data_IF_742696763632
#
_entry.id   IF_742696763632
#
_cell.length_a   1.000
_cell.length_b   1.000
_cell.length_c   1.000
_cell.angle_alpha   90.00
_cell.angle_beta   90.00
_cell.angle_gamma   90.00
#
_symmetry.space_group_name_H-M   'P 1'
#
loop_
_entity.id
_entity.type
_entity.pdbx_description
1 polymer ?
#
# COMPACT_ATOMS: atom_id res chain seq x y z
N UNK A 1 -19.11 11.47 27.27
CA UNK A 1 -17.85 12.53 27.38
C UNK A 1 -16.83 11.97 26.63
N UNK A 2 -16.83 12.94 25.48
CA UNK A 2 -15.67 13.05 24.20
C UNK A 2 -14.61 13.71 25.06
N UNK A 3 -13.29 12.50 25.29
CA UNK A 3 -12.27 13.57 24.81
C UNK A 3 -11.66 14.21 24.05
N UNK A 4 -11.40 15.55 24.16
CA UNK A 4 -10.77 16.33 23.01
C UNK A 4 -9.41 15.84 23.00
N UNK A 5 -9.30 16.24 21.34
CA UNK A 5 -7.84 15.70 20.91
C UNK A 5 -6.81 16.37 20.66
N UNK A 6 -7.12 17.55 21.40
CA UNK A 6 -6.40 18.93 21.24
C UNK A 6 -5.03 18.87 22.35
N UNK A 7 -4.71 17.60 22.86
CA UNK A 7 -3.70 17.64 24.02
C UNK A 7 -2.70 17.26 23.12
N UNK A 8 -2.55 16.51 22.73
CA UNK A 8 -1.20 15.93 21.81
C UNK A 8 -0.16 16.56 20.70
N UNK A 9 -0.95 18.20 20.53
CA UNK A 9 -0.22 18.89 19.74
C UNK A 9 0.94 19.63 20.51
N UNK A 10 0.71 20.01 21.81
CA UNK A 10 1.79 20.52 22.69
C UNK A 10 2.85 20.11 22.86
N UNK A 11 3.37 18.72 22.87
CA UNK A 11 4.36 17.94 23.09
C UNK A 11 5.13 18.08 22.08
N UNK A 12 4.50 18.06 21.26
CA UNK A 12 5.68 17.39 19.54
C UNK A 12 5.98 19.17 19.22
N UNK A 13 5.63 20.50 19.69
CA UNK A 13 6.67 21.52 19.45
C UNK A 13 8.24 21.87 19.83
N UNK A 14 8.19 21.21 21.24
CA UNK A 14 9.57 21.43 21.19
C UNK A 14 10.81 20.55 20.84
N UNK A 15 10.15 19.42 19.85
CA UNK A 15 11.48 18.47 19.38
C UNK A 15 11.12 19.06 18.18
N UNK A 16 10.53 19.86 17.30
CA UNK A 16 10.10 20.50 16.06
C UNK A 16 11.84 21.27 16.06
N UNK A 17 11.29 22.21 17.46
CA UNK A 17 11.92 23.40 17.25
C UNK A 17 13.28 23.24 17.59
N UNK A 18 14.19 21.91 18.19
CA UNK A 18 15.65 21.38 18.41
C UNK A 18 15.88 20.84 17.17
N UNK A 19 15.23 20.00 16.18
CA UNK A 19 15.88 20.47 14.44
C UNK A 19 15.97 21.34 13.62
N UNK A 20 14.88 22.11 14.16
CA UNK A 20 15.11 23.36 13.24
C UNK A 20 16.46 24.22 13.74
N UNK A 21 16.66 24.67 15.05
CA UNK A 21 17.99 24.86 15.28
C UNK A 21 19.18 24.55 15.21
N UNK A 22 19.36 23.34 14.85
CA UNK A 22 21.02 22.54 14.64
C UNK A 22 21.48 22.60 13.05
N UNK A 23 20.45 22.92 12.23
CA UNK A 23 20.79 22.70 10.79
C UNK A 23 21.42 24.74 10.42
N UNK A 24 22.74 24.24 9.98
CA UNK A 24 23.29 25.56 9.23
C UNK A 24 23.28 25.78 7.82
N UNK A 25 22.42 24.84 6.97
CA UNK A 25 22.10 24.37 5.69
C UNK A 25 20.95 24.67 5.31
N UNK A 26 20.89 25.79 4.35
CA UNK A 26 19.38 26.13 3.69
C UNK A 26 18.04 24.67 2.85
N UNK A 27 18.94 24.02 2.80
CA UNK A 27 18.78 22.57 1.99
C UNK A 27 17.61 21.86 3.47
N UNK A 28 18.41 21.79 4.36
CA UNK A 28 17.84 21.12 5.33
C UNK A 28 16.36 21.52 5.70
N UNK A 29 16.74 23.32 5.86
CA UNK A 29 15.47 23.97 6.34
C UNK A 29 14.23 24.01 5.71
N UNK A 30 14.33 23.71 4.47
CA UNK A 30 13.61 23.40 3.22
C UNK A 30 12.87 21.73 3.37
N UNK A 31 13.05 20.89 3.76
CA UNK A 31 12.78 19.79 4.04
C UNK A 31 12.38 19.58 5.41
N UNK A 32 12.82 20.35 6.65
CA UNK A 32 12.20 20.19 7.88
C UNK A 32 10.69 21.04 7.49
N UNK A 33 10.88 22.07 6.88
CA UNK A 33 9.46 23.00 6.05
C UNK A 33 8.48 22.27 5.68
N UNK A 34 8.49 21.60 4.81
CA UNK A 34 8.08 20.52 4.17
C UNK A 34 7.72 19.50 4.97
N UNK A 35 8.36 18.71 6.06
CA UNK A 35 8.06 17.90 6.53
C UNK A 35 6.87 18.55 7.93
N UNK A 36 6.61 19.51 8.28
CA UNK A 36 6.01 20.65 9.17
C UNK A 36 4.88 21.14 7.78
N UNK A 37 5.02 20.94 6.73
CA UNK A 37 3.62 21.07 6.63
C UNK A 37 2.84 20.15 5.97
N UNK A 38 3.74 18.86 5.74
CA UNK A 38 2.83 17.98 5.85
C UNK A 38 1.78 17.48 7.47
N UNK A 39 2.92 17.72 8.32
CA UNK A 39 1.84 17.44 9.77
C UNK A 39 1.26 18.45 10.24
N UNK A 40 0.81 19.49 9.29
CA UNK A 40 0.00 20.98 9.73
C UNK A 40 -1.50 20.15 8.79
N UNK A 41 -1.63 19.45 8.21
CA UNK A 41 -2.48 18.84 7.48
C UNK A 41 -3.64 19.04 8.54
N UNK A 42 -4.70 19.47 8.66
CA UNK A 42 -6.28 19.56 9.27
C UNK A 42 -6.66 18.48 9.31
N UNK A 43 -6.42 17.72 10.55
CA UNK A 43 -6.95 16.81 11.06
C UNK A 43 -8.25 16.19 10.50
N UNK A 44 -9.28 17.31 10.61
CA UNK A 44 -10.25 17.55 10.07
C UNK A 44 -10.59 17.19 8.56
N UNK A 45 -9.81 16.94 7.77
CA UNK A 45 -9.83 16.26 6.37
C UNK A 45 -10.06 14.18 7.02
N UNK A 46 -9.63 14.16 8.00
CA UNK A 46 -9.96 12.73 8.15
C UNK A 46 -11.52 12.02 9.08
N UNK A 47 -12.17 13.28 8.86
CA UNK A 47 -13.73 13.30 9.64
C UNK A 47 -14.81 12.42 8.99
N UNK A 48 -14.20 11.38 7.76
CA UNK A 48 -15.32 10.56 7.00
C UNK A 48 -15.35 9.32 8.14
N UNK A 49 -16.69 8.79 7.94
CA UNK A 49 -16.81 7.74 8.56
C UNK A 49 -16.85 6.29 7.75
N UNK A 50 -17.21 5.32 8.49
CA UNK A 50 -16.79 3.70 7.77
C UNK A 50 -17.97 3.75 6.48
N UNK A 51 -17.48 3.47 5.38
CA UNK A 51 -18.69 3.50 4.25
C UNK A 51 -18.77 4.48 3.33
N UNK A 52 -17.96 5.82 4.08
CA UNK A 52 -18.18 7.19 3.39
C UNK A 52 -17.52 7.35 2.33
N UNK A 53 -16.75 6.62 1.70
CA UNK A 53 -15.59 6.95 0.42
C UNK A 53 -16.07 6.21 -0.78
N UNK A 54 -15.14 6.89 -1.81
CA UNK A 54 -15.03 5.95 -3.28
C UNK A 54 -14.43 5.49 -3.17
N UNK A 55 -14.06 4.83 -4.50
CA UNK A 55 -13.14 3.92 -5.15
C UNK A 55 -11.98 3.24 -4.00
N UNK A 56 -13.22 2.49 -3.21
CA UNK A 56 -12.60 1.48 -2.49
C UNK A 56 -11.51 0.85 -2.44
N UNK A 57 -10.80 0.19 -4.03
CA UNK A 57 -10.27 -1.10 -4.27
C UNK A 57 -8.80 0.15 -4.48
N UNK A 58 -8.84 1.32 -4.35
CA UNK A 58 -7.65 1.49 -3.95
C UNK A 58 -6.72 1.77 -2.40
N UNK A 59 -7.00 0.63 -1.71
CA UNK A 59 -6.93 0.20 -0.29
C UNK A 59 -6.80 -1.64 0.06
N UNK A 60 -6.96 -1.88 -1.91
CA UNK A 60 -6.73 -3.41 -1.96
C UNK A 60 -5.09 -3.88 -1.78
N UNK A 61 -4.12 -2.90 -1.39
CA UNK A 61 -3.42 -3.45 -1.66
C UNK A 61 -2.37 -3.72 -2.94
N UNK A 62 -1.11 -3.71 -3.30
CA UNK A 62 -0.35 -3.80 -4.69
C UNK A 62 0.76 -5.18 -4.78
N UNK A 63 0.56 -6.46 -5.41
CA UNK A 63 1.53 -6.96 -5.48
C UNK A 63 1.54 -8.29 -4.54
N UNK A 64 1.81 -9.54 -4.59
CA UNK A 64 1.76 -10.12 -3.46
C UNK A 64 2.73 -10.31 -2.49
N UNK A 65 3.56 -9.78 -2.81
CA UNK A 65 4.76 -9.19 -1.39
C UNK A 65 4.58 -8.59 -0.45
N UNK A 66 4.19 -7.44 -1.01
CA UNK A 66 3.80 -6.64 0.53
C UNK A 66 2.44 -7.00 1.50
N UNK A 67 1.28 -7.86 0.84
CA UNK A 67 0.42 -8.19 1.08
C UNK A 67 1.30 -9.27 2.20
N UNK A 68 1.59 -9.77 1.84
CA UNK A 68 2.03 -11.67 2.27
C UNK A 68 2.95 -11.15 3.99
N UNK A 69 3.42 -9.90 3.74
CA UNK A 69 4.25 -8.78 5.03
C UNK A 69 3.16 -7.97 5.55
N UNK A 70 1.61 -8.11 5.74
CA UNK A 70 0.74 -7.36 6.10
C UNK A 70 0.89 -6.06 6.13
N UNK A 71 0.90 -5.59 4.56
CA UNK A 71 0.89 -4.48 3.73
C UNK A 71 1.53 -3.60 4.56
N UNK A 72 2.77 -3.59 5.66
CA UNK A 72 3.10 -2.58 6.65
C UNK A 72 4.55 -2.58 5.25
N UNK A 73 4.64 -1.78 4.49
CA UNK A 73 5.44 -1.86 3.38
C UNK A 73 6.19 0.03 3.12
N UNK A 74 5.20 0.89 3.85
CA UNK A 74 5.98 2.48 4.08
C UNK A 74 7.13 2.46 3.96
N UNK A 75 7.69 2.04 4.79
CA UNK A 75 9.09 2.17 5.54
C UNK A 75 9.98 1.43 4.43
N UNK A 76 9.49 0.24 3.81
CA UNK A 76 9.99 -0.46 3.24
C UNK A 76 10.42 -0.33 1.82
N UNK A 77 9.46 0.06 0.47
CA UNK A 77 9.37 1.01 -0.66
C UNK A 77 10.47 0.21 -1.59
N UNK A 78 10.79 -0.77 -1.24
CA UNK A 78 11.91 -0.93 -2.24
C UNK A 78 12.35 -1.70 -3.42
N UNK A 79 11.19 -1.82 -3.69
CA UNK A 79 10.95 -2.53 -5.79
C UNK A 79 9.87 -2.00 -6.31
N UNK A 80 8.89 -2.11 -7.13
CA UNK A 80 7.92 -1.89 -7.65
C UNK A 80 6.40 -1.80 -7.05
N UNK A 81 6.09 -2.61 -6.01
CA UNK A 81 5.54 -1.92 -4.88
C UNK A 81 5.78 -0.98 -4.37
N UNK A 82 6.46 0.14 -4.56
CA UNK A 82 7.01 1.37 -3.76
C UNK A 82 5.82 2.52 -4.48
N UNK A 83 5.63 1.99 -5.90
CA UNK A 83 4.44 2.88 -6.33
C UNK A 83 3.02 3.01 -5.79
N UNK A 84 2.98 2.34 -5.28
CA UNK A 84 1.66 2.29 -4.39
C UNK A 84 1.77 2.77 -2.98
N UNK A 85 2.75 2.06 -2.62
CA UNK A 85 2.98 2.23 -1.03
C UNK A 85 3.89 3.40 -0.79
N UNK A 86 4.68 3.86 -1.22
CA UNK A 86 5.71 5.02 -0.50
C UNK A 86 6.59 5.61 -2.12
N UNK A 87 6.05 6.51 -2.95
CA UNK A 87 6.84 6.64 -3.94
C UNK A 87 8.04 7.22 -3.75
N UNK A 88 8.23 7.48 -2.80
CA UNK A 88 9.84 7.73 -2.24
C UNK A 88 11.18 6.54 -2.79
N UNK A 89 10.52 5.82 -2.25
CA UNK A 89 10.99 4.50 -2.81
C UNK A 89 12.13 4.51 -4.04
N UNK A 90 10.88 5.15 -4.84
CA UNK A 90 11.80 5.17 -6.04
C UNK A 90 13.21 6.05 -6.26
N UNK A 91 13.28 7.28 -5.33
CA UNK A 91 14.59 7.80 -5.34
C UNK A 91 16.08 7.05 -4.58
N UNK A 92 15.67 5.72 -4.27
CA UNK A 92 16.63 5.07 -3.89
C UNK A 92 17.16 3.96 -5.19
N UNK A 93 18.39 3.47 -5.51
CA UNK A 93 18.78 2.13 -6.06
C UNK A 93 17.98 1.03 -5.16
N UNK A 94 17.37 0.37 -6.31
CA UNK A 94 16.84 -1.04 -6.35
C UNK A 94 17.95 -1.48 -5.33
N UNK A 95 17.72 -2.03 -4.13
CA UNK A 95 18.52 -2.53 -2.96
C UNK A 95 19.32 -3.68 -3.72
N UNK A 96 20.77 -3.18 -4.14
CA UNK A 96 21.63 -4.19 -4.33
C UNK A 96 21.44 -5.53 -3.47
N UNK A 97 20.45 -6.47 -3.19
CA UNK A 97 20.68 -7.33 -2.41
C UNK A 97 21.60 -8.09 -3.48
N UNK A 98 22.84 -8.98 -3.33
CA UNK A 98 23.95 -9.55 -4.29
C UNK A 98 23.06 -10.73 -4.97
N UNK A 99 21.83 -11.34 -4.64
CA UNK A 99 21.16 -12.08 -5.16
C UNK A 99 19.69 -11.43 -6.37
N UNK A 100 19.46 -10.40 -5.85
CA UNK A 100 18.56 -9.62 -6.79
C UNK A 100 19.06 -8.91 -8.05
N UNK A 101 18.69 -9.34 -8.83
CA UNK A 101 18.77 -9.46 -10.50
C UNK A 101 18.28 -7.97 -10.91
N UNK A 102 18.06 -6.95 -9.86
CA UNK A 102 17.81 -5.62 -10.05
C UNK A 102 18.58 -5.07 -10.90
N UNK A 103 17.92 -4.56 -12.51
CA UNK A 103 17.98 -4.12 -13.74
C UNK A 103 17.75 -2.37 -13.12
N UNK A 104 18.11 -1.62 -13.85
CA UNK A 104 17.36 -0.77 -14.64
C UNK A 104 16.11 -0.37 -14.73
N UNK A 105 15.53 -1.37 -15.02
CA UNK A 105 13.89 -1.25 -15.40
C UNK A 105 13.18 -2.70 -14.62
N UNK A 106 12.26 -2.56 -13.99
CA UNK A 106 11.62 -3.07 -13.27
C UNK A 106 9.95 -3.02 -13.16
N UNK A 107 9.71 -4.51 -13.25
CA UNK A 107 8.21 -4.77 -14.10
C UNK A 107 7.29 -5.74 -12.91
N UNK A 108 5.70 -5.46 -12.51
CA UNK A 108 5.27 -6.14 -11.90
C UNK A 108 3.98 -6.65 -12.23
N UNK A 109 3.27 -7.90 -12.44
CA UNK A 109 2.04 -8.40 -12.59
C UNK A 109 1.56 -8.83 -11.73
N UNK A 110 0.60 -8.60 -10.98
CA UNK A 110 -0.03 -8.90 -10.14
C UNK A 110 -1.61 -9.44 -10.59
N UNK A 111 -1.86 -10.55 -10.04
CA UNK A 111 -3.40 -11.29 -10.58
C UNK A 111 -3.80 -11.41 -8.84
N UNK A 112 -5.39 -11.09 -8.40
CA UNK A 112 -5.91 -11.34 -6.99
C UNK A 112 -6.92 -11.99 -7.48
N UNK A 113 -7.68 -13.12 -7.03
CA UNK A 113 -8.89 -13.30 -6.97
C UNK A 113 -9.55 -13.29 -5.27
N UNK A 114 -10.13 -12.35 -5.93
CA UNK A 114 -10.87 -11.88 -4.41
C UNK A 114 -12.38 -12.51 -4.25
N UNK A 115 -12.73 -12.31 -3.09
CA UNK A 115 -14.39 -13.02 -2.95
C UNK A 115 -15.32 -12.84 -3.78
N UNK A 116 -16.39 -13.87 -3.89
CA UNK A 116 -17.22 -13.68 -4.80
C UNK A 116 -17.16 -13.28 -5.81
N UNK A 117 -15.68 -13.69 -6.85
CA UNK A 117 -15.83 -13.50 -8.16
C UNK A 117 -14.42 -11.80 -8.64
N UNK A 118 -14.88 -11.39 -7.93
CA UNK A 118 -14.08 -10.14 -7.99
C UNK A 118 -12.69 -10.54 -8.47
N UNK A 119 -12.10 -10.15 -9.45
CA UNK A 119 -10.61 -9.90 -10.06
C UNK A 119 -10.13 -8.88 -9.63
N UNK A 120 -8.93 -8.57 -9.30
CA UNK A 120 -7.96 -7.24 -9.51
C UNK A 120 -6.87 -7.60 -10.31
N UNK A 121 -6.64 -7.16 -11.09
CA UNK A 121 -5.45 -6.96 -12.10
C UNK A 121 -4.42 -5.77 -11.44
N UNK A 122 -3.14 -5.92 -11.16
CA UNK A 122 -1.81 -4.62 -11.14
C UNK A 122 -0.85 -5.04 -11.98
N UNK A 123 -0.45 -3.90 -12.37
CA UNK A 123 1.04 -3.83 -13.38
C UNK A 123 1.56 -2.02 -12.93
N UNK A 124 2.73 -2.27 -12.66
CA UNK A 124 3.96 -1.46 -12.07
C UNK A 124 4.88 -1.73 -13.32
N UNK A 125 5.48 -0.62 -13.66
CA UNK A 125 6.75 -0.56 -14.58
C UNK A 125 7.66 0.70 -13.58
N UNK A 126 9.00 0.50 -13.45
CA UNK A 126 9.90 1.67 -13.02
C UNK A 126 10.95 1.60 -13.26
N UNK A 127 11.19 2.76 -13.83
CA UNK A 127 12.88 2.71 -14.45
C UNK A 127 12.96 4.15 -13.62
N UNK A 128 13.87 3.77 -12.31
CA UNK A 128 14.18 4.93 -11.62
C UNK A 128 15.31 6.40 -11.91
N UNK A 129 14.21 7.54 -11.52
CA UNK A 129 13.30 7.86 -10.36
C UNK A 129 11.91 7.55 -11.15
N UNK A 130 11.47 7.48 -12.32
CA UNK A 130 10.06 7.16 -12.66
C UNK A 130 9.04 6.50 -12.62
N UNK A 131 8.13 6.00 -12.67
CA UNK A 131 7.39 4.87 -12.98
C UNK A 131 5.93 5.08 -12.75
N UNK A 132 5.28 4.24 -13.64
CA UNK A 132 3.73 4.29 -13.98
C UNK A 132 3.16 2.98 -13.13
N UNK A 133 1.87 3.29 -12.87
CA UNK A 133 1.14 1.96 -11.96
C UNK A 133 -0.22 1.78 -12.88
N UNK A 134 -0.90 1.02 -12.83
CA UNK A 134 -1.97 0.74 -13.45
C UNK A 134 -2.84 -0.32 -12.13
N UNK A 135 -4.03 -0.49 -11.99
CA UNK A 135 -5.15 -1.11 -10.89
C UNK A 135 -6.36 -1.38 -11.84
N UNK A 136 -6.65 -2.12 -12.02
CA UNK A 136 -8.22 -2.70 -12.39
C UNK A 136 -8.51 -3.71 -11.74
N UNK A 137 -9.99 -3.42 -10.99
CA UNK A 137 -10.34 -4.13 -10.49
C UNK A 137 -11.83 -4.23 -11.79
N UNK A 138 -12.54 -5.70 -11.55
CA UNK A 138 -13.24 -6.30 -12.59
C UNK A 138 -14.54 -7.04 -11.34
N UNK A 139 -15.84 -6.99 -12.02
CA UNK A 139 -17.13 -7.56 -11.62
C UNK A 139 -17.99 -7.79 -12.53
N UNK A 140 -18.03 -8.78 -13.24
CA UNK A 140 -19.02 -9.20 -14.00
C UNK A 140 -20.24 -10.10 -13.20
N UNK A 141 -21.31 -10.39 -14.41
CA UNK A 141 -22.58 -11.15 -13.89
C UNK A 141 -23.57 -10.29 -13.05
N UNK A 142 -23.69 -9.06 -12.57
CA UNK A 142 -24.76 -8.31 -12.11
C UNK A 142 -26.11 -8.17 -13.11
N UNK A 143 -26.74 -9.08 -12.38
CA UNK A 143 -28.08 -9.03 -13.52
C UNK A 143 -29.07 -7.80 -13.16
N UNK A 144 -29.15 -6.95 -13.97
CA UNK A 144 -30.07 -6.02 -14.52
C UNK A 144 -31.69 -6.52 -13.84
N UNK A 145 -32.54 -6.03 -13.34
CA UNK A 145 -34.12 -6.44 -13.76
C UNK A 145 -34.56 -4.88 -13.15
N UNK A 146 -35.98 -4.64 -14.51
CA UNK A 146 -36.53 -4.04 -14.06
C UNK A 146 -38.04 -3.97 -13.73
N UNK A 147 -38.15 -5.16 -13.33
CA UNK A 147 -39.36 -5.97 -12.86
C UNK A 147 -38.89 -7.17 -11.87
N UNK A 148 -39.71 -7.34 -11.17
CA UNK A 148 -39.82 -8.76 -10.40
C UNK A 148 -40.19 -9.78 -11.62
N UNK A 149 -38.89 -10.43 -11.58
CA UNK A 149 -39.16 -11.64 -13.10
C UNK A 149 -37.85 -13.08 -12.69
N UNK A 150 -38.09 -14.09 -13.36
CA UNK A 150 -37.80 -14.67 -13.00
C UNK A 150 -36.18 -14.90 -13.77
N UNK A 151 -36.10 -14.39 -15.23
CA UNK A 151 -34.91 -13.68 -15.73
C UNK A 151 -34.52 -12.54 -15.29
N UNK A 152 -32.92 -12.31 -15.69
CA UNK A 152 -32.52 -10.83 -15.44
C UNK A 152 -33.12 -10.01 -16.85
N UNK A 153 -33.03 -8.81 -17.15
CA UNK A 153 -33.33 -8.05 -18.27
C UNK A 153 -32.05 -7.82 -19.13
N UNK A 154 -31.44 -7.42 -18.41
CA UNK A 154 -29.98 -7.83 -19.01
C UNK A 154 -28.51 -8.22 -17.89
N UNK A 155 -27.49 -8.45 -17.77
CA UNK A 155 -26.46 -8.40 -17.41
C UNK A 155 -25.47 -7.14 -17.86
N UNK A 156 -25.22 -6.41 -16.57
CA UNK A 156 -24.39 -5.51 -15.85
C UNK A 156 -22.85 -6.12 -15.63
N UNK A 157 -21.72 -5.00 -15.49
CA UNK A 157 -20.70 -5.59 -14.82
C UNK A 157 -20.46 -4.16 -14.24
N UNK A 158 -19.22 -3.72 -13.08
CA UNK A 158 -18.84 -3.12 -12.74
C UNK A 158 -17.14 -3.22 -12.64
N UNK A 159 -16.43 -2.24 -13.01
CA UNK A 159 -15.35 -1.85 -13.03
C UNK A 159 -14.66 -0.62 -12.45
N UNK A 160 -13.28 -0.96 -11.87
CA UNK A 160 -12.66 0.26 -11.16
C UNK A 160 -11.08 0.42 -11.72
N UNK A 161 -10.45 1.67 -12.02
CA UNK A 161 -9.45 1.81 -13.09
C UNK A 161 -8.78 2.94 -12.49
N UNK A 162 -7.42 2.67 -11.95
CA UNK A 162 -6.55 3.49 -11.44
C UNK A 162 -5.30 3.77 -11.68
N UNK A 163 -4.56 4.50 -12.61
CA UNK A 163 -3.31 5.32 -13.51
C UNK A 163 -2.92 5.90 -13.00
N UNK A 164 -1.13 5.43 -12.39
CA UNK A 164 -0.34 6.49 -11.71
C UNK A 164 0.71 6.78 -12.39
N UNK A 165 1.29 7.96 -12.00
CA UNK A 165 2.65 7.94 -13.13
C UNK A 165 3.53 9.08 -11.22
N UNK A 166 4.63 7.98 -11.24
CA UNK A 166 5.60 8.67 -10.38
C UNK A 166 6.56 8.90 -10.39
N UNK A 167 7.06 10.39 -9.75
CA UNK A 167 8.67 10.61 -9.45
C UNK A 167 9.05 10.34 -8.38
N UNK A 168 10.45 10.28 -8.13
CA UNK A 168 11.24 10.92 -7.05
C UNK A 168 12.47 11.12 -6.65
N UNK A 169 12.65 11.58 -5.70
CA UNK A 169 14.16 12.11 -6.18
C UNK A 169 15.05 12.44 -4.33
N UNK A 170 16.16 12.19 -3.86
CA UNK A 170 16.55 11.91 -3.03
C UNK A 170 17.15 13.37 -2.61
N UNK A 171 17.26 14.22 -1.46
CA UNK A 171 17.68 15.09 -1.17
C UNK A 171 18.64 15.31 0.23
N UNK A 172 19.29 15.42 0.60
CA UNK A 172 20.11 15.25 1.90
C UNK A 172 20.05 13.66 2.63
N UNK A 173 20.22 12.99 1.52
CA UNK A 173 19.87 10.97 2.45
C UNK A 173 18.39 10.58 2.63
N UNK A 174 17.75 11.66 2.01
CA UNK A 174 15.66 11.64 2.17
C UNK A 174 15.35 11.68 1.05
N UNK A 175 14.68 10.47 0.76
CA UNK A 175 14.12 10.21 -0.26
C UNK A 175 12.68 11.00 -0.28
N UNK A 176 12.16 11.61 -1.03
CA UNK A 176 10.92 12.36 -1.42
C UNK A 176 10.21 12.17 -3.20
N UNK A 177 9.42 11.57 -2.98
CA UNK A 177 8.23 10.89 -3.75
C UNK A 177 7.04 11.70 -4.19
N UNK A 178 6.36 11.96 -5.55
CA UNK A 178 4.77 12.15 -5.68
C UNK A 178 4.73 10.74 -6.89
N UNK A 179 3.52 10.63 -6.38
CA UNK A 179 2.16 9.85 -7.57
C UNK A 179 1.70 10.91 -7.90
N UNK A 180 1.31 11.06 -9.00
CA UNK A 180 -0.62 11.50 -9.76
C UNK A 180 -0.72 10.63 -10.30
N UNK A 181 -2.40 10.54 -9.94
CA UNK A 181 -3.38 9.52 -10.38
C UNK A 181 -4.90 9.96 -10.84
N UNK A 182 -5.32 8.86 -11.86
CA UNK A 182 -6.25 9.17 -12.47
C UNK A 182 -7.36 7.88 -12.18
N UNK A 183 -8.45 8.33 -11.58
CA UNK A 183 -9.30 7.09 -11.06
C UNK A 183 -10.37 7.57 -11.91
N UNK A 184 -10.82 6.26 -12.38
CA UNK A 184 -12.46 5.96 -12.92
C UNK A 184 -12.86 4.49 -12.26
N UNK A 185 -14.24 4.96 -11.44
CA UNK A 185 -15.65 3.96 -11.56
C UNK A 185 -16.07 3.78 -12.49
N UNK A 186 -16.45 2.65 -12.70
CA UNK A 186 -17.88 2.37 -13.50
C UNK A 186 -18.79 1.08 -12.83
N UNK A 187 -20.09 1.34 -13.16
CA UNK A 187 -21.27 0.62 -12.70
C UNK A 187 -22.23 0.67 -13.77
N UNK A 188 -22.68 -0.44 -14.01
CA UNK A 188 -24.05 -0.11 -15.34
C UNK A 188 -24.41 0.83 -15.44
N UNK A 189 -23.06 1.34 -16.55
CA UNK A 189 -23.83 2.17 -17.21
C UNK A 189 -23.45 3.92 -16.90
N UNK A 190 -23.10 4.03 -16.01
CA UNK A 190 -23.03 4.98 -15.45
C UNK A 190 -21.56 4.85 -15.04
N UNK A 191 -20.50 6.01 -14.48
CA UNK A 191 -18.93 6.09 -14.42
C UNK A 191 -18.85 7.79 -13.87
N UNK A 192 -17.75 7.61 -13.37
CA UNK A 192 -16.96 8.89 -12.30
C UNK A 192 -16.04 8.90 -12.52
N UNK A 193 -15.42 10.12 -12.68
CA UNK A 193 -13.61 9.78 -12.32
C UNK A 193 -13.46 10.77 -11.42
N UNK A 194 -12.14 10.74 -11.18
CA UNK A 194 -11.55 11.36 -9.71
C UNK A 194 -9.96 11.74 -10.15
N UNK A 195 -9.23 12.53 -9.64
CA UNK A 195 -8.16 12.62 -9.67
C UNK A 195 -6.94 12.95 -8.20
N UNK A 196 -6.11 12.00 -7.88
CA UNK A 196 -5.26 12.09 -6.34
C UNK A 196 -3.57 12.16 -6.79
N UNK A 197 -3.38 12.54 -5.38
CA UNK A 197 -1.92 13.12 -5.43
C UNK A 197 -1.49 12.08 -4.26
N UNK A 198 -0.46 11.09 -4.58
CA UNK A 198 0.13 10.47 -3.28
C UNK A 198 1.65 11.39 -3.23
N UNK A 199 2.14 11.85 -1.72
CA UNK A 199 3.68 12.50 -1.14
C UNK A 199 3.89 11.43 -0.02
N UNK A 200 5.31 11.28 -0.80
CA UNK A 200 6.19 9.85 0.09
C UNK A 200 7.70 10.59 0.78
N UNK A 201 8.00 10.09 1.56
CA UNK A 201 9.49 10.50 2.45
C UNK A 201 9.36 9.19 3.33
N UNK A 202 10.79 8.73 3.04
CA UNK A 202 11.81 7.39 2.76
C UNK A 202 13.29 8.17 3.25
N UNK A 203 13.71 7.27 4.25
CA UNK A 203 15.21 7.67 5.18
C UNK A 203 15.54 6.52 5.36
N UNK A 204 16.78 5.57 5.14
CA UNK A 204 17.26 4.69 5.02
C UNK A 204 18.83 5.19 5.47
N UNK A 205 19.42 4.44 6.56
CA UNK A 205 20.23 4.66 7.35
C UNK A 205 21.68 3.88 6.80
N UNK A 206 22.30 4.33 6.97
CA UNK A 206 23.31 3.54 5.74
C UNK A 206 24.41 3.02 7.29
N UNK A 207 24.38 3.33 7.77
CA UNK A 207 24.89 3.35 9.29
C UNK A 207 24.35 1.91 9.90
N UNK A 208 22.81 1.79 9.93
CA UNK A 208 22.08 0.76 10.58
C UNK A 208 21.21 0.23 10.02
N UNK A 209 20.83 -1.18 9.87
CA UNK A 209 19.97 -1.75 8.91
C UNK A 209 18.28 -1.20 9.66
N UNK A 210 18.45 0.15 9.47
CA UNK A 210 16.96 1.16 9.54
C UNK A 210 16.64 1.58 8.60
N UNK A 211 15.07 1.53 8.69
CA UNK A 211 14.41 2.89 7.41
C UNK A 211 13.21 3.21 8.24
N UNK A 212 12.88 4.71 7.69
CA UNK A 212 11.92 5.41 8.57
C UNK A 212 11.10 5.95 7.07
N UNK A 213 9.44 5.64 7.30
CA UNK A 213 8.89 5.91 6.00
C UNK A 213 7.86 6.84 6.62
N UNK A 214 7.01 7.88 5.49
CA UNK A 214 5.80 8.23 5.48
C UNK A 214 5.31 8.38 4.09
N UNK A 215 4.18 8.43 4.45
CA UNK A 215 2.86 8.61 3.09
C UNK A 215 1.84 8.85 3.18
N UNK A 216 1.18 9.80 2.49
CA UNK A 216 0.08 10.16 2.45
C UNK A 216 -0.37 10.01 0.71
N UNK A 217 -1.23 9.21 1.02
CA UNK A 217 -2.23 8.69 -0.48
C UNK A 217 -3.57 8.76 -0.98
N UNK A 218 -3.36 8.95 -1.88
CA UNK A 218 -5.26 9.40 -2.54
C UNK A 218 -5.80 10.33 -1.59
N UNK A 219 -4.92 11.44 -1.87
CA UNK A 219 -5.28 12.97 -1.45
C UNK A 219 -5.81 13.49 -2.66
N UNK A 220 -7.35 13.93 -3.03
CA UNK A 220 -7.90 14.33 -4.07
C UNK A 220 -9.40 15.38 -4.07
N UNK A 221 -9.50 14.88 -5.32
CA UNK A 221 -10.96 15.16 -5.73
C UNK A 221 -12.15 14.26 -5.18
N UNK A 222 -13.20 14.89 -5.09
CA UNK A 222 -14.27 13.74 -4.86
C UNK A 222 -14.71 12.72 -5.93
N UNK A 223 -14.79 11.33 -5.82
CA UNK A 223 -15.49 10.68 -6.76
C UNK A 223 -17.54 11.40 -7.27
N UNK A 224 -18.14 11.57 -8.03
CA UNK A 224 -18.87 12.29 -8.09
C UNK A 224 -20.18 11.17 -9.56
N UNK A 225 -20.76 10.74 -8.66
CA UNK A 225 -22.30 9.94 -9.33
C UNK A 225 -23.33 10.77 -9.07
N UNK A 226 -24.30 10.89 -10.32
CA UNK A 226 -25.27 11.62 -10.78
C UNK A 226 -25.16 13.29 -9.83
N UNK A 227 -25.97 12.96 -8.36
CA UNK A 227 -25.94 14.28 -7.58
C UNK A 227 -24.89 13.37 -6.29
N UNK A 228 -24.60 13.03 -6.22
CA UNK A 228 -24.04 12.57 -4.87
C UNK A 228 -22.29 12.82 -5.02
N UNK A 229 -21.69 13.33 -4.06
CA UNK A 229 -20.21 13.48 -4.16
C UNK A 229 -19.59 12.39 -2.60
N UNK A 230 -18.71 11.66 -3.02
CA UNK A 230 -17.81 11.03 -1.91
C UNK A 230 -16.42 11.20 -2.21
N UNK A 231 -15.80 11.56 -1.12
CA UNK A 231 -14.48 11.51 -0.88
C UNK A 231 -13.43 10.51 -1.07
N UNK A 232 -12.04 10.35 -2.00
CA UNK A 232 -11.14 9.34 -1.96
C UNK A 232 -10.88 8.40 -0.40
N UNK A 233 -10.91 7.59 -0.39
CA UNK A 233 -9.93 6.91 0.70
C UNK A 233 -8.46 7.34 1.32
N UNK A 234 -8.40 8.59 1.23
CA UNK A 234 -7.31 8.96 1.90
C UNK A 234 -6.36 8.66 3.27
N UNK A 235 -5.46 8.47 3.21
CA UNK A 235 -4.66 7.28 4.13
C UNK A 235 -3.22 8.50 4.42
N UNK A 236 -3.15 8.41 5.38
CA UNK A 236 -1.84 8.78 6.02
C UNK A 236 -0.90 8.02 6.27
N UNK A 237 0.00 7.34 6.63
CA UNK A 237 1.05 6.06 6.70
C UNK A 237 2.14 7.03 7.57
N UNK A 238 2.85 6.19 8.29
CA UNK A 238 3.82 6.06 9.18
C UNK A 238 4.84 4.27 9.31
N UNK A 239 6.01 4.56 9.27
CA UNK A 239 6.44 3.09 9.78
C UNK A 239 7.95 3.18 9.83
N UNK A 240 8.64 2.53 10.63
CA UNK A 240 9.94 2.34 10.92
C UNK A 240 10.09 0.31 10.34
N UNK A 241 10.81 0.57 10.02
CA UNK A 241 11.64 -1.33 9.71
C UNK A 241 12.98 -1.09 10.06
N UNK A 242 13.39 -2.81 9.94
CA UNK A 242 14.48 -2.74 11.07
C UNK A 242 14.61 -3.74 10.01
N UNK A 243 15.85 -4.44 9.24
CA UNK A 243 16.79 -5.33 8.55
C UNK A 243 16.77 -5.08 6.98
N UNK A 244 16.43 -6.02 5.93
CA UNK A 244 17.07 -6.39 4.95
C UNK A 244 17.85 -5.41 4.35
N UNK A 245 19.04 -6.25 4.88
CA UNK A 245 20.20 -5.77 4.41
C UNK A 245 21.19 -6.76 4.06
N UNK A 246 22.03 -6.22 3.50
CA UNK A 246 23.52 -7.49 3.01
C UNK A 246 23.66 -8.52 4.30
N UNK A 247 23.49 -8.25 5.49
CA UNK A 247 23.83 -8.84 6.63
C UNK A 247 22.68 -9.10 7.41
N UNK A 248 21.46 -8.54 7.38
CA UNK A 248 20.58 -9.00 7.99
C UNK A 248 18.91 -9.45 6.94
N UNK A 249 19.47 -10.59 6.47
CA UNK A 249 18.20 -11.41 5.24
C UNK A 249 16.86 -11.16 6.06
N UNK A 250 16.92 -10.63 7.05
CA UNK A 250 15.13 -10.47 7.40
C UNK A 250 14.98 -8.84 7.74
N UNK A 251 13.44 -8.86 7.59
CA UNK A 251 13.00 -7.35 8.36
C UNK A 251 12.05 -7.69 9.20
N UNK A 252 11.90 -6.72 10.38
CA UNK A 252 10.43 -6.31 10.78
C UNK A 252 10.27 -4.78 10.79
N UNK A 253 8.99 -5.14 10.24
CA UNK A 253 8.22 -3.73 10.18
C UNK A 253 7.51 -3.25 10.80
N UNK A 254 7.23 -2.29 11.58
CA UNK A 254 5.64 -1.58 12.38
C UNK A 254 5.68 -0.30 11.86
N UNK A 255 4.23 -0.39 11.65
CA UNK A 255 3.70 0.93 10.54
C UNK A 255 2.07 1.25 11.47
N UNK A 256 2.20 2.86 11.34
CA UNK A 256 0.58 3.13 11.55
C UNK A 256 -0.70 3.74 10.22
N UNK A 257 -1.40 3.22 9.98
CA UNK A 257 -2.02 3.77 9.05
C UNK A 257 -3.14 5.03 9.87
N UNK A 258 -3.86 5.64 9.28
CA UNK A 258 -4.89 6.38 9.76
C UNK A 258 -5.56 7.09 8.45
N UNK A 259 -6.54 6.05 7.69
CA UNK A 259 -7.27 6.24 6.83
C UNK A 259 -8.76 7.52 7.62
N UNK A 260 -8.89 8.27 6.71
CA UNK A 260 -9.98 8.86 6.66
C UNK A 260 -11.80 8.23 6.52
N UNK A 261 -11.74 7.45 6.35
CA UNK A 261 -12.92 6.13 5.50
C UNK A 261 -13.21 4.98 6.86
N UNK A 262 -11.84 4.56 7.96
CA UNK A 262 -12.33 3.58 8.74
C UNK A 262 -11.46 4.13 10.02
N UNK A 263 -11.35 3.17 11.09
CA UNK A 263 -10.40 3.52 12.65
C UNK A 263 -9.18 3.21 12.04
N UNK A 264 -8.15 3.98 12.81
CA UNK A 264 -6.66 3.67 12.32
C UNK A 264 -6.39 2.56 12.96
N UNK A 265 -5.48 1.71 11.67
CA UNK A 265 -4.75 0.17 11.87
C UNK A 265 -3.19 0.47 12.36
N UNK A 266 -2.82 -0.65 12.96
CA UNK A 266 -1.37 -1.16 13.10
C UNK A 266 -1.18 -2.03 12.14
N UNK A 267 -0.11 -2.09 11.89
CA UNK A 267 0.41 -3.42 10.52
C UNK A 267 1.98 -3.51 11.21
N UNK A 268 1.79 -5.51 11.28
CA UNK A 268 2.94 -5.72 11.93
C UNK A 268 3.60 -6.45 10.30
N UNK A 269 4.89 -6.40 10.02
CA UNK A 269 5.47 -7.44 9.41
C UNK A 269 7.03 -7.95 9.37
N UNK A 270 6.99 -9.17 8.99
CA UNK A 270 7.99 -9.89 8.79
C UNK A 270 8.32 -10.53 7.75
N UNK A 271 9.94 -10.77 7.25
CA UNK A 271 10.22 -10.91 6.02
C UNK A 271 11.48 -12.00 6.66
N UNK A 272 11.81 -13.10 5.93
CA UNK A 272 13.01 -13.85 6.02
C UNK A 272 13.45 -14.92 4.61
N UNK A 273 14.39 -14.64 3.93
CA UNK A 273 14.99 -14.68 3.00
C UNK A 273 16.27 -15.35 3.49
N UNK A 274 16.27 -15.86 4.04
CA UNK A 274 17.76 -16.91 4.62
C UNK A 274 17.81 -18.11 3.89
N UNK A 275 16.25 -18.82 3.16
CA UNK A 275 16.33 -19.66 2.71
C UNK A 275 16.89 -19.96 1.15
N UNK A 276 18.07 -19.41 0.76
CA UNK A 276 18.64 -19.33 -0.72
C UNK A 276 17.14 -18.37 -1.40
N UNK A 277 16.65 -19.29 -2.42
CA UNK A 277 16.00 -18.25 -3.19
C UNK A 277 14.86 -18.21 -2.53
N UNK A 278 14.77 -18.48 -1.72
CA UNK A 278 12.87 -18.91 -0.77
C UNK A 278 13.08 -17.96 -0.03
N UNK A 279 12.01 -17.15 0.02
CA UNK A 279 11.54 -15.91 0.81
C UNK A 279 10.14 -16.36 1.63
N UNK A 280 10.18 -16.32 2.98
CA UNK A 280 8.71 -16.74 3.67
C UNK A 280 8.61 -15.23 4.41
N UNK A 281 7.19 -14.66 4.15
CA UNK A 281 6.90 -13.56 5.11
C UNK A 281 5.56 -14.03 5.78
N UNK A 282 5.10 -13.15 6.82
CA UNK A 282 3.88 -13.51 7.86
C UNK A 282 3.06 -11.74 8.01
N UNK A 283 2.73 -11.43 7.92
CA UNK A 283 1.48 -10.12 8.53
C UNK A 283 0.66 -10.23 9.40
N UNK A 284 0.81 -8.74 10.43
CA UNK A 284 -0.60 -8.55 11.02
C UNK A 284 -1.10 -7.38 10.82
N UNK A 285 -2.51 -7.11 10.42
CA UNK A 285 -3.25 -6.13 10.63
C UNK A 285 -4.32 -6.07 11.75
N UNK A 286 -4.20 -4.90 12.46
CA UNK A 286 -5.07 -4.45 13.53
C UNK A 286 -6.62 -3.92 12.77
N UNK A 287 -7.90 -4.14 13.75
CA UNK A 287 -8.84 -4.31 12.73
C UNK A 287 -10.08 -3.56 14.02
N UNK A 288 -10.85 -3.03 13.87
CA UNK A 288 -11.61 -2.48 14.63
C UNK A 288 -12.75 -3.89 15.82
N UNK A 289 -13.32 -3.92 16.55
CA UNK A 289 -14.03 -4.93 17.30
C UNK A 289 -15.80 -5.08 16.00
N UNK A 290 -15.99 -3.87 15.63
CA UNK A 290 -17.23 -3.74 14.50
C UNK A 290 -16.46 -4.12 13.48
N UNK A 291 -15.35 -3.92 13.00
CA UNK A 291 -15.09 -4.61 11.42
C UNK A 291 -14.84 -6.28 11.87
N UNK A 292 -13.83 -6.51 12.63
CA UNK A 292 -13.90 -7.84 13.41
C UNK A 292 -15.20 -9.02 13.19
N UNK A 293 -15.82 -8.18 14.17
CA UNK A 293 -17.47 -9.05 14.43
C UNK A 293 -17.88 -9.02 13.32
N UNK A 294 -18.53 -8.04 12.18
CA UNK A 294 -18.98 -8.12 10.65
C UNK A 294 -18.11 -9.12 10.16
N UNK A 295 -16.45 -9.36 9.71
CA UNK A 295 -16.56 -10.36 8.91
C UNK A 295 -16.31 -11.88 9.56
N UNK A 296 -16.26 -11.83 10.78
CA UNK A 296 -16.21 -12.96 11.11
C UNK A 296 -18.13 -13.34 11.47
N UNK A 297 -18.68 -13.21 11.16
CA UNK A 297 -20.08 -13.14 11.26
C UNK A 297 -20.54 -13.21 12.73
N UNK A 298 -19.97 -12.58 13.63
CA UNK A 298 -20.18 -13.33 15.32
C UNK A 298 -21.58 -11.99 15.42
N UNK A 299 -21.92 -11.42 14.29
CA UNK A 299 -22.76 -10.35 15.19
C UNK A 299 -23.97 -11.21 14.63
N UNK A 300 -24.14 -12.02 13.77
CA UNK A 300 -25.23 -12.85 13.18
C UNK A 300 -25.51 -14.46 13.80
N UNK A 301 -24.22 -14.52 14.91
CA UNK A 301 -24.65 -15.64 15.55
C UNK A 301 -23.41 -16.76 15.26
N UNK A 302 -22.80 -16.61 13.64
CA UNK A 302 -21.80 -17.91 13.50
C UNK A 302 -20.72 -17.98 14.56
N UNK A 303 -20.13 -19.20 14.73
CA UNK A 303 -18.93 -19.70 15.63
C UNK A 303 -17.96 -19.80 14.27
N UNK A 304 -17.23 -18.87 13.76
CA UNK A 304 -16.37 -18.73 13.08
C UNK A 304 -15.40 -20.08 13.61
N UNK A 305 -14.82 -20.68 12.65
CA UNK A 305 -13.70 -21.36 13.45
C UNK A 305 -12.71 -22.24 11.93
N UNK A 306 -11.53 -22.65 12.39
CA UNK A 306 -10.25 -22.44 11.62
C UNK A 306 -9.54 -21.68 11.02
N UNK A 307 -9.05 -21.50 9.95
CA UNK A 307 -8.95 -20.06 9.32
C UNK A 307 -9.35 -18.93 9.53
N UNK A 308 -10.31 -18.52 9.70
CA UNK A 308 -11.03 -17.36 10.06
C UNK A 308 -11.04 -16.98 11.35
N UNK A 309 -10.55 -17.60 12.34
CA UNK A 309 -9.94 -17.33 13.43
C UNK A 309 -8.40 -16.74 13.65
N UNK A 310 -7.80 -16.43 11.95
CA UNK A 310 -6.23 -16.16 11.85
C UNK A 310 -6.68 -14.57 11.10
N UNK A 311 -7.73 -13.90 10.96
CA UNK A 311 -8.63 -12.57 10.80
C UNK A 311 -7.39 -11.49 11.31
N UNK A 312 -7.06 -10.67 10.05
CA UNK A 312 -5.93 -10.03 10.32
C UNK A 312 -4.96 -9.93 9.81
N UNK A 313 -4.06 -11.40 9.74
CA UNK A 313 -2.76 -12.16 9.85
C UNK A 313 -2.90 -12.45 7.80
N UNK A 314 -1.35 -12.34 8.05
CA UNK A 314 -1.16 -12.57 6.02
C UNK A 314 0.06 -13.79 6.27
N UNK A 315 -0.09 -14.20 5.16
CA UNK A 315 1.13 -15.47 5.01
C UNK A 315 1.50 -15.40 3.49
N UNK A 316 2.63 -15.37 3.74
CA UNK A 316 3.35 -15.32 2.00
C UNK A 316 4.78 -15.63 1.84
N UNK A 317 4.75 -16.26 0.48
CA UNK A 317 6.08 -17.25 0.28
C UNK A 317 6.53 -16.55 -1.10
N UNK A 318 7.53 -16.60 -1.57
CA UNK A 318 8.37 -15.62 -2.49
C UNK A 318 9.51 -17.04 -2.99
N UNK A 319 9.71 -17.02 -4.54
CA UNK A 319 10.42 -17.93 -4.93
C UNK A 319 11.66 -17.01 -6.13
N UNK A 320 12.67 -16.76 -6.27
CA UNK A 320 13.99 -15.54 -6.70
C UNK A 320 13.77 -16.67 -7.91
N UNK A 321 13.93 -16.52 -9.02
CA UNK A 321 14.37 -17.13 -10.41
C UNK A 321 15.41 -16.35 -10.61
N UNK A 322 16.06 -17.06 -12.13
CA UNK A 322 17.03 -16.03 -12.92
C UNK A 322 16.59 -15.30 -13.71
N UNK A 323 15.03 -15.26 -13.60
CA UNK A 323 14.36 -13.84 -14.81
C UNK A 323 13.63 -13.34 -13.49
N UNK A 324 13.45 -13.76 -12.45
CA UNK A 324 12.48 -12.85 -11.26
C UNK A 324 11.97 -13.31 -10.52
N UNK A 325 11.56 -12.47 -9.56
CA UNK A 325 10.75 -13.17 -8.04
C UNK A 325 9.28 -13.72 -8.45
N UNK A 326 9.05 -14.65 -7.69
CA UNK A 326 7.21 -15.38 -7.83
C UNK A 326 6.86 -14.84 -6.56
N UNK A 327 5.89 -14.23 -6.21
CA UNK A 327 5.61 -14.20 -5.03
C UNK A 327 3.96 -14.38 -4.85
N UNK A 328 3.80 -15.20 -3.81
CA UNK A 328 2.25 -15.49 -3.70
C UNK A 328 1.96 -14.99 -1.87
N UNK A 329 1.28 -14.92 -1.42
CA UNK A 329 0.44 -14.18 -0.42
C UNK A 329 -1.24 -14.97 -0.27
N UNK A 330 -1.51 -14.92 0.93
CA UNK A 330 -2.43 -15.81 1.64
C UNK A 330 -3.35 -14.82 2.69
N UNK A 331 -4.68 -14.48 2.52
CA UNK A 331 -5.22 -13.61 3.47
C UNK A 331 -6.62 -14.01 3.80
N UNK A 332 -6.81 -14.55 4.89
CA UNK A 332 -8.04 -15.11 5.60
C UNK A 332 -8.58 -13.74 6.09
N UNK A 333 -10.12 -14.03 5.61
CA UNK A 333 -10.92 -12.60 5.62
C UNK A 333 -12.45 -13.24 6.24
N UNK A 334 -12.25 -14.03 7.14
CA UNK A 334 -13.03 -14.75 7.71
C UNK A 334 -14.36 -15.11 7.26
N UNK A 335 -15.59 -15.10 7.16
CA UNK A 335 -17.01 -15.44 6.36
C UNK A 335 -16.61 -15.27 5.16
N UNK A 336 -16.21 -14.33 4.59
CA UNK A 336 -15.60 -14.17 3.26
C UNK A 336 -14.83 -14.77 2.69
N UNK A 337 -14.16 -16.24 3.15
CA UNK A 337 -13.18 -16.68 3.07
C UNK A 337 -11.60 -16.75 2.95
N UNK A 338 -11.02 -16.82 1.82
CA UNK A 338 -9.73 -16.12 2.14
C UNK A 338 -9.22 -16.01 0.46
N UNK A 339 -8.59 -14.73 0.72
CA UNK A 339 -7.82 -14.13 -0.81
C UNK A 339 -6.67 -14.59 -1.17
N UNK A 340 -6.36 -14.91 -2.20
CA UNK A 340 -5.06 -15.03 -2.82
C UNK A 340 -4.52 -14.34 -3.61
N UNK A 341 -3.40 -14.42 -3.82
CA UNK A 341 -2.55 -13.10 -4.14
C UNK A 341 -1.51 -13.96 -4.86
N UNK A 342 -1.27 -13.90 -6.44
CA UNK A 342 -0.08 -13.88 -6.99
C UNK A 342 0.63 -12.23 -7.53
N UNK A 343 1.88 -12.61 -7.50
CA UNK A 343 2.59 -11.90 -8.23
C UNK A 343 4.30 -12.12 -9.28
N UNK A 344 4.56 -11.66 -10.43
CA UNK A 344 5.56 -11.80 -10.90
C UNK A 344 6.28 -10.75 -11.00
N UNK A 345 7.71 -10.18 -10.50
CA UNK A 345 8.42 -9.28 -10.57
C UNK A 345 9.47 -9.64 -11.52
N UNK A 346 9.84 -8.97 -12.67
CA UNK A 346 10.99 -9.34 -13.23
C UNK A 346 11.77 -8.30 -13.76
N UNK A 347 13.17 -8.29 -13.82
CA UNK A 347 14.16 -6.99 -13.95
C UNK A 347 14.82 -7.19 -15.26
N UNK A 348 14.63 -6.07 -16.19
CA UNK A 348 15.06 -5.90 -17.49
C UNK A 348 16.12 -5.42 -17.63
N UNK A 349 17.17 -5.94 -18.42
CA UNK A 349 18.71 -4.79 -18.33
C UNK A 349 19.54 -5.48 -17.20
N UNK A 350 19.23 -6.31 -16.24
CA UNK A 350 20.58 -6.54 -15.72
C UNK A 350 21.35 -7.55 -16.08
N UNK A 351 22.55 -7.04 -15.88
CA UNK A 351 23.86 -7.71 -16.83
C UNK A 351 23.77 -8.70 -16.17
N UNK A 352 24.21 -9.95 -16.62
CA UNK A 352 24.51 -11.03 -16.12
C UNK A 352 25.98 -11.12 -15.11
N UNK A 353 25.80 -11.18 -13.99
CA UNK A 353 27.23 -11.42 -13.20
C UNK A 353 28.04 -12.18 -14.30
N UNK A 354 29.62 -11.57 -14.31
CA UNK A 354 30.20 -12.43 -14.81
C UNK A 354 30.70 -13.45 -14.27
N UNK A 355 30.40 -14.71 -14.28
CA UNK A 355 31.08 -15.70 -13.74
C UNK A 355 32.21 -16.08 -13.05
N UNK A 356 33.51 -15.35 -13.50
CA UNK A 356 34.43 -15.26 -13.58
C UNK A 356 35.34 -14.35 -12.28
N UNK A 357 34.70 -13.84 -11.47
CA UNK A 357 34.69 -13.33 -10.21
C UNK A 357 34.15 -13.80 -9.07
N UNK A 358 35.00 -15.25 -9.01
CA UNK A 358 34.78 -15.67 -7.34
C UNK A 358 36.30 -15.67 -7.12
#
# INVERSE_FOLDING_TARGET
>A
MLRNPVIFFWDALPIIKLALHHSSNSKSKLVAAALTGVLLFPASALAAGPGTSAAEFLQLGFGARPIGFGEAFVPVANDVSALYYNPAGLAYPALSDPRSSAGPHEMLFSESLLVQGVSLTQLGYVTRPFGVSMTYLGLGGIEERTTESASPDSTGGASDLALGVSYARQFAGIGVGVTGKYIRESIVGYSASAYAVDIGVLRRFESRPLSLGFDLSNAGTDVRFIDQSYPLPTTASIGAAYGLTRDFPHAIVLQVDLPNNSDPDVRLGFEYRGFGPFSLRAGYRTYSSAQRAASLGTALGSTASGLTDFYGMSLGAGLRTPFGDLDFAMVPSGELGTAYRMSYSFNMGAKKGDPAKK
#
